data_IF_279849568568
#
_entry.id   IF_279849568568
#
_cell.length_a   1.000
_cell.length_b   1.000
_cell.length_c   1.000
_cell.angle_alpha   90.00
_cell.angle_beta   90.00
_cell.angle_gamma   90.00
#
_symmetry.space_group_name_H-M   'P 1'
#
loop_
_entity.id
_entity.type
_entity.pdbx_description
1 polymer ?
#
# COMPACT_ATOMS: atom_id res chain seq x y z
N UNK A 1 -6.72 11.10 -18.12
CA UNK A 1 -6.60 10.98 -16.55
C UNK A 1 -6.50 10.01 -15.61
N UNK A 2 -5.60 9.38 -15.50
CA UNK A 2 -5.13 8.08 -14.44
C UNK A 2 -5.24 8.36 -12.94
N UNK A 3 -6.53 7.84 -12.40
CA UNK A 3 -6.76 7.81 -10.73
C UNK A 3 -6.46 6.57 -10.27
N UNK A 4 -5.89 6.58 -9.02
CA UNK A 4 -5.53 5.24 -8.66
C UNK A 4 -6.50 5.61 -7.05
N UNK A 5 -7.42 4.53 -7.08
CA UNK A 5 -7.68 4.71 -5.67
C UNK A 5 -7.90 3.56 -4.49
N UNK A 6 -7.44 3.78 -3.66
CA UNK A 6 -6.63 2.13 -2.58
C UNK A 6 -7.95 2.17 -1.21
N UNK A 7 -8.53 1.40 -1.56
CA UNK A 7 -9.47 1.37 -0.39
C UNK A 7 -10.54 -0.40 0.08
N UNK A 8 -10.52 -0.08 1.23
CA UNK A 8 -11.36 -1.08 1.89
C UNK A 8 -12.08 -1.46 1.48
N UNK A 9 -12.61 -3.12 1.12
CA UNK A 9 -14.28 -3.43 0.65
C UNK A 9 -15.38 -2.76 1.16
N UNK A 10 -15.13 -1.85 2.95
CA UNK A 10 -15.97 -1.50 3.22
C UNK A 10 -16.60 0.03 2.85
N UNK A 11 -15.78 0.20 2.35
CA UNK A 11 -15.67 1.44 2.08
C UNK A 11 -16.16 1.73 0.40
N UNK A 12 -15.93 0.67 -0.28
CA UNK A 12 -16.86 0.85 -1.75
C UNK A 12 -18.60 0.42 -1.19
N UNK A 13 -18.97 1.86 -0.98
CA UNK A 13 -20.28 2.03 -0.35
C UNK A 13 -21.27 3.22 -1.66
N UNK A 14 -21.86 3.15 -1.23
CA UNK A 14 -23.22 4.33 -2.25
C UNK A 14 -22.85 5.65 -2.42
N UNK A 15 -21.78 6.17 -1.78
CA UNK A 15 -21.57 7.67 -1.74
C UNK A 15 -20.20 7.46 -2.33
N UNK A 16 -19.45 6.38 -2.43
CA UNK A 16 -18.13 6.37 -3.33
C UNK A 16 -18.58 5.97 -5.00
N UNK A 17 -19.70 5.43 -5.48
CA UNK A 17 -20.28 4.89 -6.24
C UNK A 17 -20.94 6.80 -7.15
N UNK A 18 -21.82 7.21 -6.32
CA UNK A 18 -22.23 8.61 -6.63
C UNK A 18 -20.96 9.22 -6.92
N UNK A 19 -19.92 9.57 -6.22
CA UNK A 19 -18.80 10.41 -6.32
C UNK A 19 -17.93 9.65 -7.44
N UNK A 20 -17.97 8.66 -8.06
CA UNK A 20 -17.21 8.04 -9.42
C UNK A 20 -18.15 8.61 -10.49
N UNK A 21 -19.53 8.31 -10.35
CA UNK A 21 -20.62 8.90 -11.91
C UNK A 21 -20.19 10.09 -11.90
N UNK A 22 -20.39 11.30 -10.55
CA UNK A 22 -20.39 12.72 -10.75
C UNK A 22 -18.68 13.23 -11.75
N UNK A 23 -17.78 12.48 -10.69
CA UNK A 23 -16.04 13.12 -11.37
C UNK A 23 -16.37 12.36 -13.17
N UNK A 24 -16.74 11.41 -13.22
CA UNK A 24 -16.65 10.54 -15.02
C UNK A 24 -17.87 10.56 -15.32
N UNK A 25 -18.54 11.69 -15.73
CA UNK A 25 -20.08 11.75 -16.12
C UNK A 25 -19.48 11.57 -17.41
N UNK A 26 -20.44 10.74 -18.47
CA UNK A 26 -20.36 10.24 -19.14
C UNK A 26 -19.50 10.39 -19.91
N UNK A 27 -18.34 9.57 -19.57
CA UNK A 27 -17.15 9.08 -20.12
C UNK A 27 -17.00 7.36 -19.75
N UNK A 28 -16.45 6.93 -20.65
CA UNK A 28 -16.11 5.42 -20.67
C UNK A 28 -15.03 5.18 -19.58
N UNK A 29 -15.12 4.10 -18.76
CA UNK A 29 -14.41 4.40 -17.89
C UNK A 29 -14.52 2.34 -17.40
N UNK A 30 -12.95 1.72 -16.92
CA UNK A 30 -12.10 0.81 -16.82
C UNK A 30 -12.22 0.58 -15.38
N UNK A 31 -12.80 -0.29 -14.92
CA UNK A 31 -12.48 -0.78 -13.15
C UNK A 31 -11.73 -2.25 -13.27
N UNK A 32 -10.44 -1.86 -12.62
CA UNK A 32 -9.62 -3.67 -12.22
C UNK A 32 -9.57 -3.60 -10.81
N UNK A 33 -10.15 -4.81 -10.33
CA UNK A 33 -10.32 -5.24 -8.99
C UNK A 33 -9.38 -6.05 -8.78
N UNK A 34 -8.84 -6.29 -7.56
CA UNK A 34 -7.77 -7.42 -7.17
C UNK A 34 -7.64 -7.53 -5.72
N UNK A 35 -6.96 -8.36 -5.59
CA UNK A 35 -6.62 -8.49 -3.88
C UNK A 35 -5.28 -7.62 -3.44
N UNK A 36 -5.49 -6.51 -2.74
CA UNK A 36 -3.97 -5.89 -2.23
C UNK A 36 -3.22 -6.82 -1.09
N UNK A 37 -3.09 -8.04 -1.93
CA UNK A 37 -1.70 -8.49 -0.86
C UNK A 37 -0.52 -7.78 -1.07
N UNK A 38 0.24 -7.09 0.25
CA UNK A 38 1.21 -5.77 0.79
C UNK A 38 2.14 -7.03 1.14
N UNK A 39 1.94 -8.28 1.60
CA UNK A 39 3.05 -9.30 1.67
C UNK A 39 3.80 -10.20 0.52
N UNK A 40 2.87 -10.11 -0.40
CA UNK A 40 3.50 -11.10 -1.56
C UNK A 40 3.98 -10.26 -2.62
N UNK A 41 3.65 -8.48 -2.35
CA UNK A 41 4.43 -7.99 -2.98
C UNK A 41 5.84 -7.25 -3.19
N UNK A 42 5.64 -7.20 -1.71
CA UNK A 42 7.02 -7.07 -0.75
C UNK A 42 7.45 -8.18 -1.09
N UNK A 43 7.65 -9.09 -0.87
CA UNK A 43 8.08 -10.48 -0.83
C UNK A 43 8.36 -10.97 -2.25
N UNK A 44 7.76 -10.49 -3.56
CA UNK A 44 8.26 -10.51 -5.32
C UNK A 44 9.54 -10.46 -5.64
N UNK A 45 10.20 -9.81 -4.97
CA UNK A 45 11.81 -9.83 -5.41
C UNK A 45 12.39 -10.58 -4.53
N UNK A 46 13.46 -11.52 -4.93
CA UNK A 46 13.99 -12.13 -4.01
C UNK A 46 14.54 -11.53 -2.94
N UNK A 47 15.47 -10.13 -3.71
CA UNK A 47 16.66 -9.36 -3.08
C UNK A 47 15.44 -8.04 -1.90
N UNK A 48 14.09 -7.75 -2.18
CA UNK A 48 13.86 -7.47 -1.24
C UNK A 48 13.66 -8.34 -0.22
N UNK A 49 13.10 -9.62 -0.60
CA UNK A 49 12.64 -10.61 0.37
C UNK A 49 13.55 -10.98 1.36
N UNK A 50 14.45 -10.92 0.77
CA UNK A 50 16.28 -11.39 1.41
C UNK A 50 16.27 -10.01 2.33
N UNK A 51 16.41 -8.84 2.06
CA UNK A 51 16.22 -7.72 2.89
C UNK A 51 15.55 -7.46 4.26
N UNK A 52 13.83 -8.11 3.37
CA UNK A 52 12.91 -7.76 4.91
C UNK A 52 13.46 -9.10 5.80
N UNK A 53 13.47 -10.03 5.37
CA UNK A 53 14.03 -11.08 6.86
C UNK A 53 15.04 -10.89 7.44
N UNK A 54 16.36 -10.32 6.91
CA UNK A 54 17.11 -10.17 7.33
C UNK A 54 16.78 -8.24 8.50
N UNK A 55 16.08 -7.70 8.43
CA UNK A 55 15.60 -6.43 9.22
C UNK A 55 14.60 -7.37 10.43
N UNK A 56 14.05 -8.36 9.83
CA UNK A 56 13.19 -9.14 11.03
C UNK A 56 14.30 -9.50 12.20
N UNK A 57 15.32 -10.32 11.75
CA UNK A 57 15.98 -11.03 12.29
C UNK A 57 16.95 -10.04 13.14
N UNK A 58 17.77 -9.12 12.72
CA UNK A 58 17.74 -7.43 13.14
C UNK A 58 17.56 -7.24 14.36
N UNK A 59 15.74 -7.17 14.39
CA UNK A 59 15.29 -6.74 15.21
C UNK A 59 15.04 -7.16 15.98
N UNK A 60 15.02 -8.81 16.03
CA UNK A 60 14.65 -9.84 17.15
C UNK A 60 15.79 -9.98 17.87
N UNK A 61 16.89 -9.60 17.34
CA UNK A 61 18.19 -9.80 17.83
C UNK A 61 18.67 -8.44 18.91
N UNK A 62 18.20 -7.67 18.29
CA UNK A 62 18.90 -5.98 18.87
C UNK A 62 20.15 -5.68 18.25
N UNK A 63 20.34 -5.89 16.96
CA UNK A 63 21.45 -5.73 16.41
C UNK A 63 21.42 -4.87 15.09
N UNK A 64 22.24 -4.18 15.13
CA UNK A 64 22.50 -3.53 13.49
C UNK A 64 21.13 -2.66 13.64
N UNK A 65 20.77 -1.83 14.69
CA UNK A 65 19.40 -0.73 14.77
C UNK A 65 19.75 0.39 14.68
N UNK A 66 19.56 1.38 13.99
CA UNK A 66 19.91 3.27 14.67
C UNK A 66 18.97 3.33 15.10
N UNK A 67 18.89 3.51 16.36
CA UNK A 67 18.02 4.26 17.20
C UNK A 67 17.59 5.68 16.38
N UNK A 68 16.97 6.44 16.32
CA UNK A 68 16.51 8.00 15.94
C UNK A 68 15.52 8.69 16.40
N UNK A 69 15.63 9.73 17.41
CA UNK A 69 15.17 10.57 18.09
C UNK A 69 14.43 11.15 16.99
N UNK A 70 12.65 10.57 16.80
CA UNK A 70 12.25 11.42 15.45
C UNK A 70 11.70 12.73 15.68
N UNK A 71 11.87 13.25 17.28
CA UNK A 71 11.53 14.78 17.60
C UNK A 71 12.88 15.56 16.93
N UNK A 72 13.51 15.26 16.57
CA UNK A 72 15.26 15.56 15.99
C UNK A 72 15.38 15.46 15.17
N UNK A 73 14.80 15.13 13.78
CA UNK A 73 14.81 14.78 12.66
C UNK A 73 14.62 16.48 11.56
N UNK A 74 15.55 17.23 11.33
CA UNK A 74 15.78 18.41 10.72
C UNK A 74 14.92 17.93 9.24
#
# INVERSE_FOLDING_TARGET
>A
MHTVYRLNTSELDQSFINALKATYYEKEIEIVVYEVDESAYLMASPANRKRLLRAIENVKNGSNLIQVDVENIE
#
